data_IF_881062190708
#
_entry.id   IF_881062190708
#
_cell.length_a   1.000
_cell.length_b   1.000
_cell.length_c   1.000
_cell.angle_alpha   90.00
_cell.angle_beta   90.00
_cell.angle_gamma   90.00
#
_symmetry.space_group_name_H-M   'P 1'
#
loop_
_entity.id
_entity.type
_entity.pdbx_description
1 polymer ?
#
# COMPACT_ATOMS: atom_id res chain seq x y z
N UNK A 1 59.07 -23.19 33.07
CA UNK A 1 58.28 -23.54 32.14
C UNK A 1 57.41 -22.26 32.82
N UNK A 2 57.12 -21.71 31.83
CA UNK A 2 56.39 -20.70 32.12
C UNK A 2 54.85 -21.17 31.45
N UNK A 3 53.41 -21.52 31.98
CA UNK A 3 52.04 -21.46 31.01
C UNK A 3 51.55 -20.15 31.33
N UNK A 4 51.19 -20.13 30.06
CA UNK A 4 50.36 -18.70 29.47
C UNK A 4 48.94 -19.25 28.72
N UNK A 5 48.18 -18.37 30.00
CA UNK A 5 46.78 -18.23 29.53
C UNK A 5 46.35 -18.24 27.95
N UNK A 6 44.93 -18.84 28.00
CA UNK A 6 44.35 -18.47 26.67
C UNK A 6 43.51 -18.18 26.96
N UNK A 7 43.38 -16.57 26.35
CA UNK A 7 42.39 -16.00 26.59
C UNK A 7 41.61 -16.38 25.11
N UNK A 8 39.79 -16.77 25.28
CA UNK A 8 38.94 -17.02 24.12
C UNK A 8 38.35 -16.22 24.47
N UNK A 9 39.07 -15.31 22.78
CA UNK A 9 37.80 -13.79 22.78
C UNK A 9 36.70 -14.86 21.73
N UNK A 10 35.59 -14.27 22.27
CA UNK A 10 34.25 -14.81 21.94
C UNK A 10 33.97 -13.43 21.05
N UNK A 11 34.09 -13.78 19.42
CA UNK A 11 33.25 -12.82 18.66
C UNK A 11 31.94 -13.11 19.07
N UNK A 12 32.00 -11.40 19.45
CA UNK A 12 30.13 -11.09 19.39
C UNK A 12 30.02 -10.98 18.01
N UNK A 13 29.08 -11.90 17.39
CA UNK A 13 28.52 -11.58 16.12
C UNK A 13 27.44 -10.55 16.46
N UNK A 14 27.16 -9.33 16.42
CA UNK A 14 26.64 -7.93 16.04
C UNK A 14 25.78 -8.63 14.91
N UNK A 15 24.38 -9.14 14.96
CA UNK A 15 23.43 -9.24 14.06
C UNK A 15 23.36 -7.99 13.59
N UNK A 16 23.42 -7.65 12.43
CA UNK A 16 23.20 -6.06 11.57
C UNK A 16 21.70 -6.22 11.28
N UNK A 17 20.97 -5.22 11.55
CA UNK A 17 19.30 -5.01 11.74
C UNK A 17 19.74 -5.44 10.51
N UNK A 18 18.59 -6.19 10.20
CA UNK A 18 18.14 -6.62 8.62
C UNK A 18 17.18 -4.62 8.58
N UNK A 19 18.66 -4.87 7.08
CA UNK A 19 18.59 -3.05 6.79
C UNK A 19 16.98 -2.65 6.24
N UNK A 20 15.89 -1.70 6.88
CA UNK A 20 14.72 -1.61 6.35
C UNK A 20 14.96 -0.96 5.26
N UNK A 21 14.01 -1.21 4.22
CA UNK A 21 14.13 -0.95 3.23
C UNK A 21 14.03 0.45 2.69
N UNK A 22 14.82 1.47 2.21
CA UNK A 22 15.14 2.55 1.90
C UNK A 22 13.57 2.99 1.68
N UNK A 23 12.96 3.87 1.86
CA UNK A 23 11.57 4.50 1.27
C UNK A 23 11.79 5.34 0.13
N UNK A 24 12.76 5.71 -0.10
CA UNK A 24 13.53 6.25 -1.07
C UNK A 24 13.42 5.04 -2.30
N UNK A 25 13.84 4.36 -2.05
CA UNK A 25 13.84 2.80 -3.13
C UNK A 25 11.94 2.62 -3.77
N UNK A 26 11.32 2.64 -3.36
CA UNK A 26 9.83 1.79 -3.28
C UNK A 26 9.30 2.16 -4.28
N UNK A 27 9.22 2.98 -5.45
CA UNK A 27 9.18 3.67 -6.02
C UNK A 27 9.33 2.72 -6.94
N UNK A 28 10.25 2.07 -6.72
CA UNK A 28 11.31 1.44 -8.36
C UNK A 28 10.18 0.05 -8.83
N UNK A 29 9.35 -0.43 -8.31
CA UNK A 29 8.38 -1.48 -8.70
C UNK A 29 7.58 -0.24 -9.84
N UNK A 30 6.71 0.69 -9.57
CA UNK A 30 5.89 1.68 -10.13
C UNK A 30 6.79 2.07 -11.50
N UNK A 31 8.05 2.45 -10.93
CA UNK A 31 8.90 2.35 -12.25
C UNK A 31 9.11 1.17 -13.48
N UNK A 32 9.24 0.28 -12.63
CA UNK A 32 9.30 -1.02 -13.77
C UNK A 32 7.94 -1.19 -14.12
N UNK A 33 7.15 -0.75 -14.13
CA UNK A 33 5.67 -1.63 -14.55
C UNK A 33 5.88 -0.77 -16.38
N UNK A 34 5.45 -1.66 -16.85
CA UNK A 34 5.29 -1.23 -18.19
C UNK A 34 3.92 -0.57 -18.59
N UNK A 35 3.52 -0.15 -20.07
CA UNK A 35 2.58 0.61 -20.07
C UNK A 35 1.51 -0.36 -20.11
N UNK A 36 1.40 -1.67 -20.98
CA UNK A 36 0.29 -2.64 -20.53
C UNK A 36 -0.17 -2.92 -19.62
N UNK A 37 0.92 -3.07 -18.59
CA UNK A 37 0.53 -3.63 -17.06
C UNK A 37 -0.54 -2.49 -16.44
N UNK A 38 0.14 -1.17 -16.71
CA UNK A 38 -0.46 0.21 -15.88
C UNK A 38 -1.45 0.22 -16.28
N UNK A 39 -1.91 -0.13 -17.79
CA UNK A 39 -3.40 -0.17 -18.84
C UNK A 39 -4.03 -0.84 -17.97
N UNK A 40 -3.52 -2.13 -17.55
CA UNK A 40 -4.45 -3.10 -16.99
C UNK A 40 -4.91 -2.93 -15.66
N UNK A 41 -4.27 -2.22 -15.11
CA UNK A 41 -4.52 -1.63 -13.36
C UNK A 41 -5.20 -0.66 -13.65
N UNK A 42 -5.13 0.10 -14.27
CA UNK A 42 -6.57 1.45 -14.57
C UNK A 42 -7.78 1.08 -14.74
N UNK A 43 -7.91 0.01 -15.84
CA UNK A 43 -9.54 -0.56 -16.32
C UNK A 43 -9.88 -1.54 -15.09
N UNK A 44 -8.74 -2.17 -14.24
CA UNK A 44 -8.78 -3.12 -13.54
C UNK A 44 -9.68 -2.28 -12.18
N UNK A 45 -9.21 -1.33 -11.57
CA UNK A 45 -9.65 -0.33 -10.90
C UNK A 45 -11.23 0.51 -10.98
N UNK A 46 -11.11 0.89 -12.77
CA UNK A 46 -12.10 1.45 -13.26
C UNK A 46 -13.71 0.11 -12.53
N UNK A 47 -13.63 -0.70 -13.15
CA UNK A 47 -14.09 -2.14 -12.86
C UNK A 47 -14.45 -2.26 -11.51
N UNK A 48 -13.17 -2.48 -10.24
CA UNK A 48 -13.41 -2.73 -8.88
C UNK A 48 -14.55 -1.17 -8.67
N UNK A 49 -14.08 -0.05 -8.60
CA UNK A 49 -14.38 1.12 -8.61
C UNK A 49 -16.49 1.00 -8.91
N UNK A 50 -16.56 0.59 -10.05
CA UNK A 50 -17.91 0.51 -10.69
C UNK A 50 -18.98 -0.85 -10.26
N UNK A 51 -18.15 -2.11 -9.54
CA UNK A 51 -18.37 -2.88 -8.72
C UNK A 51 -18.29 -3.06 -7.18
N UNK A 52 -18.31 -1.87 -7.25
CA UNK A 52 -18.32 -1.85 -5.18
C UNK A 52 -18.79 -2.79 -4.28
N UNK A 53 -18.13 -3.24 -3.32
CA UNK A 53 -19.28 -3.93 -2.60
C UNK A 53 -19.24 -5.95 -2.57
N UNK A 54 -17.84 -5.87 -3.76
CA UNK A 54 -17.72 -6.97 -3.92
C UNK A 54 -15.75 -7.00 -3.42
N UNK A 55 -15.24 -8.35 -3.26
CA UNK A 55 -14.04 -8.31 -3.67
C UNK A 55 -13.01 -7.87 -4.88
N UNK A 56 -12.10 -6.97 -5.02
CA UNK A 56 -11.62 -6.38 -5.74
C UNK A 56 -10.70 -8.00 -6.40
N UNK A 57 -10.61 -7.93 -7.57
CA UNK A 57 -9.99 -8.65 -8.40
C UNK A 57 -9.07 -8.19 -9.72
N UNK A 58 -7.68 -9.15 -10.00
CA UNK A 58 -7.26 -7.94 -10.80
C UNK A 58 -6.66 -9.51 -11.90
N UNK A 59 -6.89 -8.58 -12.74
CA UNK A 59 -6.01 -9.65 -13.81
C UNK A 59 -4.93 -10.64 -13.76
N UNK A 60 -4.58 -11.97 -14.06
CA UNK A 60 -3.42 -12.51 -13.80
C UNK A 60 -2.28 -11.93 -14.39
N UNK A 61 -2.45 -11.10 -15.57
CA UNK A 61 -1.15 -10.58 -15.83
C UNK A 61 -0.52 -9.59 -15.31
N UNK A 62 -1.99 -8.50 -14.57
CA UNK A 62 -0.84 -7.96 -13.71
C UNK A 62 -0.41 -8.30 -11.89
N UNK A 63 -0.83 -9.45 -11.95
CA UNK A 63 -0.39 -9.63 -10.56
C UNK A 63 1.28 -10.66 -10.98
N UNK A 64 1.25 -10.74 -12.19
CA UNK A 64 2.44 -11.28 -12.87
C UNK A 64 3.23 -10.20 -12.83
N UNK A 65 2.89 -9.41 -13.80
CA UNK A 65 3.63 -8.15 -13.78
C UNK A 65 4.38 -7.62 -12.70
N UNK A 66 3.46 -7.32 -11.78
CA UNK A 66 3.94 -6.66 -10.27
C UNK A 66 5.02 -7.67 -9.48
N UNK A 67 4.50 -9.15 -9.32
CA UNK A 67 5.67 -9.41 -8.94
C UNK A 67 6.88 -9.67 -9.83
N UNK A 68 7.51 -9.43 -10.98
CA UNK A 68 8.65 -9.44 -11.76
C UNK A 68 9.30 -8.06 -11.66
N UNK A 69 8.26 -6.99 -11.35
CA UNK A 69 9.01 -5.82 -11.08
C UNK A 69 9.43 -5.64 -9.63
N UNK A 70 8.87 -6.50 -8.83
CA UNK A 70 9.00 -6.20 -7.69
C UNK A 70 10.41 -7.65 -7.28
N UNK A 71 10.64 -8.45 -8.16
CA UNK A 71 11.54 -9.30 -7.95
C UNK A 71 12.75 -8.55 -8.26
N UNK A 72 12.88 -7.70 -9.57
CA UNK A 72 13.78 -7.07 -10.32
C UNK A 72 14.28 -5.85 -9.07
N UNK A 73 13.11 -5.26 -8.61
CA UNK A 73 13.38 -3.97 -7.91
C UNK A 73 14.26 -4.61 -6.42
N UNK A 74 13.57 -5.72 -5.61
CA UNK A 74 14.37 -6.64 -4.77
C UNK A 74 15.75 -7.14 -4.97
N UNK A 75 16.19 -7.75 -6.11
CA UNK A 75 17.89 -7.68 -6.59
C UNK A 75 18.41 -6.55 -6.75
N UNK A 76 17.78 -5.62 -7.40
CA UNK A 76 18.56 -4.16 -7.32
C UNK A 76 19.10 -3.22 -5.61
N UNK A 77 18.03 -3.64 -5.52
CA UNK A 77 18.49 -2.64 -3.72
C UNK A 77 18.30 -3.67 -2.94
N UNK A 78 18.73 -4.94 -2.94
CA UNK A 78 18.86 -5.86 -2.04
C UNK A 78 17.35 -6.28 -0.95
N UNK A 79 16.43 -5.92 -1.50
CA UNK A 79 15.23 -5.96 -0.17
C UNK A 79 14.62 -7.82 0.00
N UNK A 80 14.23 -7.42 1.19
CA UNK A 80 13.85 -8.79 1.95
C UNK A 80 12.60 -9.27 0.83
N UNK A 81 12.23 -10.61 0.92
CA UNK A 81 10.75 -10.82 0.25
C UNK A 81 9.55 -9.85 0.46
N UNK A 82 9.90 -10.01 2.07
CA UNK A 82 8.29 -9.25 2.60
C UNK A 82 8.36 -7.93 2.36
N UNK A 83 9.27 -7.10 2.01
CA UNK A 83 9.64 -5.61 1.40
C UNK A 83 9.14 -5.83 0.12
N UNK A 84 9.55 -6.90 -0.88
CA UNK A 84 9.42 -6.85 -2.13
C UNK A 84 7.47 -7.01 -2.31
N UNK A 85 6.62 -7.96 -1.49
CA UNK A 85 5.85 -8.17 -1.49
C UNK A 85 4.99 -6.61 -0.74
N UNK A 86 5.72 -5.79 0.11
CA UNK A 86 4.81 -4.76 0.06
C UNK A 86 5.13 -3.76 -0.91
N UNK A 87 6.07 -3.51 -1.43
CA UNK A 87 6.05 -2.84 -2.58
C UNK A 87 5.55 -2.93 -3.94
N UNK A 88 5.40 -4.47 -4.19
CA UNK A 88 4.42 -5.01 -4.71
C UNK A 88 2.54 -4.22 -4.73
N UNK A 89 2.21 -4.50 -3.10
CA UNK A 89 1.34 -3.90 -3.06
C UNK A 89 0.74 -2.12 -2.79
N UNK A 90 1.82 -1.33 -2.44
CA UNK A 90 1.97 0.18 -2.65
C UNK A 90 2.14 0.40 -3.99
N UNK A 91 2.36 -0.55 -5.26
CA UNK A 91 2.36 0.29 -6.61
C UNK A 91 1.23 -0.28 -6.89
N UNK A 92 0.54 -1.36 -6.60
CA UNK A 92 -1.18 -1.34 -7.22
C UNK A 92 -1.68 -0.50 -6.75
N UNK A 93 -2.10 -0.14 -5.60
CA UNK A 93 -2.36 1.01 -4.78
C UNK A 93 -1.90 2.74 -5.38
N UNK A 94 -0.54 2.23 -5.30
CA UNK A 94 -0.35 3.91 -6.20
C UNK A 94 -0.54 3.93 -7.22
N UNK A 95 -0.74 3.46 -8.32
CA UNK A 95 -1.24 3.41 -9.48
C UNK A 95 -3.05 3.50 -9.53
N UNK A 96 -3.26 2.81 -8.87
CA UNK A 96 -5.16 2.31 -8.64
C UNK A 96 -5.64 4.04 -8.40
N UNK A 97 -4.97 5.01 -7.32
CA UNK A 97 -5.02 6.17 -6.71
C UNK A 97 -5.87 6.93 -7.57
N UNK A 98 -5.07 7.73 -8.38
CA UNK A 98 -5.40 8.77 -9.14
C UNK A 98 -6.70 8.37 -9.90
N UNK A 99 -6.93 7.05 -10.10
CA UNK A 99 -8.07 6.67 -10.60
C UNK A 99 -9.45 6.87 -10.21
N UNK A 100 -8.94 6.15 -8.12
CA UNK A 100 -10.06 5.85 -7.37
C UNK A 100 -10.22 7.64 -7.21
N UNK A 101 -9.65 8.73 -7.17
CA UNK A 101 -9.82 9.82 -6.65
C UNK A 101 -10.90 10.40 -8.09
N UNK A 102 -10.44 10.21 -8.98
CA UNK A 102 -11.31 10.30 -10.28
C UNK A 102 -12.95 10.21 -10.00
N UNK A 103 -12.94 8.73 -9.93
CA UNK A 103 -14.27 8.26 -9.57
C UNK A 103 -15.18 8.75 -8.68
N UNK A 104 -14.41 8.93 -7.31
CA UNK A 104 -15.40 9.45 -6.07
C UNK A 104 -15.52 10.72 -6.49
N UNK A 105 -14.93 11.76 -7.31
CA UNK A 105 -15.03 13.12 -7.57
C UNK A 105 -16.06 13.02 -8.48
N UNK A 106 -16.35 12.43 -9.75
CA UNK A 106 -17.64 12.07 -10.38
C UNK A 106 -18.60 12.09 -10.10
N UNK A 107 -18.54 11.31 -8.57
CA UNK A 107 -19.75 11.18 -7.84
C UNK A 107 -20.23 12.09 -6.97
N UNK A 108 -19.53 13.23 -6.96
CA UNK A 108 -18.92 13.99 -5.94
C UNK A 108 -18.63 14.74 -4.74
N UNK A 109 -17.66 13.82 -4.48
CA UNK A 109 -17.22 14.06 -3.03
C UNK A 109 -15.39 14.67 -3.53
N UNK A 110 -15.41 15.14 -2.85
CA UNK A 110 -13.65 16.26 -3.03
C UNK A 110 -12.77 15.37 -2.29
N UNK A 111 -12.02 14.85 -3.46
CA UNK A 111 -11.15 13.77 -2.81
C UNK A 111 -9.95 14.37 -2.06
N UNK A 112 -9.81 15.65 -2.19
CA UNK A 112 -8.48 16.77 -1.28
C UNK A 112 -9.41 16.49 0.04
N UNK A 113 -10.43 16.82 0.33
CA UNK A 113 -11.01 16.80 1.68
C UNK A 113 -11.18 14.92 2.60
N UNK A 114 -11.50 14.20 1.72
CA UNK A 114 -11.22 12.56 2.17
C UNK A 114 -10.01 12.30 2.52
N UNK A 115 -8.78 12.51 1.64
CA UNK A 115 -7.35 12.60 2.16
C UNK A 115 -7.13 13.09 3.32
N UNK A 116 -7.76 14.39 3.06
CA UNK A 116 -7.09 14.97 4.63
C UNK A 116 -7.99 14.53 5.84
N UNK A 117 -9.14 14.01 5.85
CA UNK A 117 -9.84 13.08 6.94
C UNK A 117 -9.16 11.59 7.34
N UNK A 118 -8.39 11.03 5.82
CA UNK A 118 -7.78 9.94 6.15
C UNK A 118 -6.25 10.29 7.23
N UNK A 119 -5.51 11.29 6.68
CA UNK A 119 -4.50 12.01 7.45
C UNK A 119 -4.60 12.54 8.37
N UNK A 120 -5.35 12.62 9.18
CA UNK A 120 -6.35 13.38 10.74
C UNK A 120 -5.90 12.44 11.44
N UNK A 121 -6.19 10.87 10.95
CA UNK A 121 -6.47 9.64 11.89
C UNK A 121 -5.19 9.91 12.21
N UNK A 122 -4.33 8.82 13.78
CA UNK A 122 -3.46 9.04 14.66
C UNK A 122 -2.27 8.15 13.53
N UNK A 123 -0.99 8.79 13.76
CA UNK A 123 -0.05 8.06 12.66
C UNK A 123 -0.27 6.54 12.71
N UNK A 124 -0.10 6.00 14.02
CA UNK A 124 -0.10 4.10 14.10
C UNK A 124 -1.43 3.55 13.88
N UNK A 125 -2.57 4.24 13.53
CA UNK A 125 -3.60 4.02 12.81
C UNK A 125 -3.18 3.72 11.53
N UNK A 126 -3.36 4.79 10.94
CA UNK A 126 -2.52 5.09 9.74
C UNK A 126 -1.63 4.12 9.18
N UNK A 127 -1.17 3.29 9.84
CA UNK A 127 0.19 2.81 9.78
C UNK A 127 -0.07 0.82 9.55
N UNK A 128 -1.21 0.80 9.60
CA UNK A 128 -1.65 -0.36 9.83
C UNK A 128 -3.02 -0.53 8.82
N UNK A 129 -3.63 -1.91 8.55
CA UNK A 129 -4.86 -2.68 7.81
C UNK A 129 -5.95 -1.36 8.91
N UNK A 130 -6.83 -0.83 8.18
CA UNK A 130 -7.42 -0.32 9.40
C UNK A 130 -8.72 -1.36 9.60
N UNK A 131 -9.72 -1.12 10.77
CA UNK A 131 -10.09 -2.06 10.96
C UNK A 131 -11.53 -1.72 10.13
N UNK A 132 -12.78 -2.58 10.31
CA UNK A 132 -13.89 -2.10 9.84
C UNK A 132 -14.41 -1.03 10.54
N UNK A 133 -14.46 -0.98 11.44
CA UNK A 133 -15.22 0.24 12.84
C UNK A 133 -14.37 1.48 12.28
N UNK A 134 -12.65 1.62 12.63
CA UNK A 134 -12.22 2.82 12.06
C UNK A 134 -12.61 3.21 10.52
N UNK A 135 -12.72 2.14 9.59
CA UNK A 135 -12.98 2.51 7.88
C UNK A 135 -14.12 3.00 7.82
N UNK A 136 -15.52 2.60 8.81
CA UNK A 136 -16.64 3.31 8.65
C UNK A 136 -16.95 4.37 9.24
N UNK A 137 -16.20 4.56 10.37
CA UNK A 137 -15.98 5.76 10.89
C UNK A 137 -15.41 7.19 9.66
N UNK A 138 -14.56 6.65 8.90
CA UNK A 138 -14.64 7.56 8.09
C UNK A 138 -15.42 8.08 6.79
N UNK A 139 -15.90 6.17 6.68
CA UNK A 139 -17.04 6.66 5.51
C UNK A 139 -18.26 7.92 6.17
N UNK A 140 -18.44 7.42 7.53
CA UNK A 140 -19.64 8.48 7.72
C UNK A 140 -19.24 9.86 8.38
N UNK A 141 -17.68 9.98 8.35
CA UNK A 141 -17.55 11.64 7.83
C UNK A 141 -16.97 12.10 7.03
N UNK A 142 -17.43 11.47 5.52
CA UNK A 142 -17.05 11.76 4.79
C UNK A 142 -18.71 12.09 3.90
N UNK A 143 -20.00 11.26 4.45
CA UNK A 143 -21.16 11.92 3.71
C UNK A 143 -21.71 12.70 4.78
N UNK A 144 -21.84 14.17 4.59
CA UNK A 144 -22.16 15.35 5.10
C UNK A 144 -23.44 15.69 4.36
N UNK A 145 -23.92 15.54 3.29
CA UNK A 145 -25.30 15.60 3.21
C UNK A 145 -25.93 14.56 2.85
N UNK A 146 -27.58 14.74 3.35
CA UNK A 146 -28.33 13.62 3.41
C UNK A 146 -28.30 12.46 2.16
N UNK A 147 -28.29 13.33 1.03
CA UNK A 147 -28.20 13.05 -0.57
C UNK A 147 -27.32 12.07 -0.86
N UNK A 148 -26.15 11.86 -0.40
CA UNK A 148 -24.77 11.22 0.01
C UNK A 148 -25.24 9.91 0.79
N UNK A 149 -25.67 9.88 1.64
CA UNK A 149 -25.76 8.74 2.54
C UNK A 149 -26.72 7.50 1.93
N UNK A 150 -26.07 7.21 0.90
CA UNK A 150 -26.79 5.98 -0.10
C UNK A 150 -25.73 4.94 0.79
N UNK A 151 -25.92 3.75 0.20
CA UNK A 151 -25.37 2.43 0.55
C UNK A 151 -23.76 2.05 -1.01
N UNK A 152 -24.60 2.43 -1.78
CA UNK A 152 -23.28 2.63 -2.85
C UNK A 152 -22.57 3.74 -2.39
N UNK A 153 -23.00 5.01 -2.37
CA UNK A 153 -21.68 5.94 -1.95
C UNK A 153 -20.75 5.01 -0.69
N UNK A 154 -21.33 4.68 -0.22
CA UNK A 154 -20.56 4.36 1.54
C UNK A 154 -19.82 3.07 0.93
N UNK A 155 -20.36 2.27 0.04
CA UNK A 155 -19.25 0.99 -0.93
C UNK A 155 -18.11 1.78 -1.62
N UNK A 156 -18.43 2.71 -2.29
CA UNK A 156 -17.21 3.84 -2.91
C UNK A 156 -16.43 4.00 -2.17
N UNK A 157 -16.68 4.51 -0.86
CA UNK A 157 -15.99 5.49 0.21
C UNK A 157 -14.95 4.33 0.88
N UNK A 158 -15.60 3.37 0.88
CA UNK A 158 -15.04 2.34 1.64
C UNK A 158 -13.76 1.73 0.88
N UNK A 159 -13.72 1.39 -0.44
CA UNK A 159 -13.42 1.27 -1.53
C UNK A 159 -11.33 2.69 -1.41
N UNK A 160 -12.39 3.60 -1.83
CA UNK A 160 -11.17 4.66 -1.25
C UNK A 160 -10.44 4.62 -0.38
N UNK A 161 -10.91 4.55 0.42
CA UNK A 161 -9.90 4.77 1.73
C UNK A 161 -9.49 3.64 2.02
N UNK A 162 -9.91 2.55 1.36
CA UNK A 162 -8.77 1.34 0.97
C UNK A 162 -7.33 1.63 0.24
N UNK A 163 -7.40 2.31 -0.83
CA UNK A 163 -6.17 2.80 -1.35
C UNK A 163 -5.49 3.65 -0.77
N UNK A 164 -6.18 4.84 -0.10
CA UNK A 164 -5.56 5.25 0.59
C UNK A 164 -5.01 4.60 1.95
N UNK A 165 -5.23 4.04 2.52
CA UNK A 165 -4.83 2.81 3.86
C UNK A 165 -3.56 2.18 2.39
N UNK A 166 -4.10 1.55 1.77
CA UNK A 166 -2.97 0.57 1.22
C UNK A 166 -1.65 1.29 0.82
N UNK A 167 -1.63 2.51 0.10
CA UNK A 167 -0.54 3.27 -0.10
C UNK A 167 0.21 3.23 1.52
N UNK A 168 -0.52 3.78 2.51
CA UNK A 168 -0.19 4.02 3.51
C UNK A 168 1.25 2.70 4.34
N UNK A 169 -0.10 2.25 4.72
CA UNK A 169 0.31 0.92 5.04
C UNK A 169 1.19 0.33 4.70
N UNK A 170 1.02 -0.29 3.07
CA UNK A 170 2.45 -0.83 2.32
C UNK A 170 3.53 -0.50 2.62
N UNK A 171 3.69 1.01 2.35
CA UNK A 171 4.93 2.09 2.47
C UNK A 171 5.77 1.50 4.32
N UNK A 172 4.64 1.58 4.71
CA UNK A 172 5.11 0.87 6.32
C UNK A 172 5.94 -0.11 6.60
N UNK A 173 5.03 -0.84 5.55
CA UNK A 173 5.26 -2.71 5.68
C UNK A 173 6.50 -2.73 4.71
N UNK A 174 6.73 -2.10 4.04
CA UNK A 174 8.48 -1.94 3.36
C UNK A 174 9.24 -1.45 4.19
N UNK A 175 9.11 -0.55 4.89
CA UNK A 175 10.24 0.29 5.62
C UNK A 175 10.74 -1.04 6.59
N UNK A 176 9.73 -1.89 7.38
CA UNK A 176 9.86 -2.92 8.36
C UNK A 176 10.56 -3.96 8.10
N UNK A 177 10.29 -4.27 6.88
CA UNK A 177 10.78 -5.32 5.49
C UNK A 177 12.14 -5.59 5.32
#
# INVERSE_FOLDING_TARGET
MHILPIAALALAATALPAHAADLATLDCVVSKLDAAARSQIEADVVRNMAETGKRPTYAPAVKTALKEAATACATEHQWSNPAAGAAAIYALAKVGLPIAQRVVGERGFDAAALEDQFQALPEETRNRVLTAEENQALVRGAVTEEAQQTRENAELLNEYFAFLSTVQYAAQEFSQG
#
